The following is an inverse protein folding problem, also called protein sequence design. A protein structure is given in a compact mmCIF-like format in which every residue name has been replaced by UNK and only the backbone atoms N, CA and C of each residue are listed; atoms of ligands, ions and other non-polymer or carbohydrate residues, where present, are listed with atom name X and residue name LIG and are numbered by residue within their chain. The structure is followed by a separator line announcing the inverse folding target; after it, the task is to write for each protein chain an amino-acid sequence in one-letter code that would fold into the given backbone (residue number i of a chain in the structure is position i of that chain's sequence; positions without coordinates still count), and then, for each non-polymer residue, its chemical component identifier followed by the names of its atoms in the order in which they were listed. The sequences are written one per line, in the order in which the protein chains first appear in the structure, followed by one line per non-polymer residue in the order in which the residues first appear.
data_IF_553956522058
#
_entry.id   IF_553956522058
#
_cell.length_a   1.000
_cell.length_b   1.000
_cell.length_c   1.000
_cell.angle_alpha   90.00
_cell.angle_beta   90.00
_cell.angle_gamma   90.00
#
_symmetry.space_group_name_H-M   'P 1'
#
loop_
_entity.id
_entity.type
_entity.pdbx_description
1 polymer ?
#
# COMPACT_ATOMS: atom_id res chain seq x y z
N UNK A 1 -6.23 8.88 9.00
CA UNK A 1 -5.46 7.91 9.87
C UNK A 1 -4.45 7.69 10.15
N UNK A 2 -3.80 8.84 11.42
CA UNK A 2 -2.31 9.32 11.73
C UNK A 2 -1.04 7.93 11.12
N UNK A 3 -1.70 6.35 11.97
CA UNK A 3 -1.05 5.36 12.20
C UNK A 3 -0.84 4.88 10.78
N UNK A 4 -1.96 4.70 10.02
CA UNK A 4 -1.55 4.09 9.00
C UNK A 4 -0.86 5.13 7.63
N UNK A 5 -0.58 5.99 7.67
CA UNK A 5 0.11 7.22 6.75
C UNK A 5 1.41 7.06 7.19
N UNK A 6 1.83 6.58 8.67
CA UNK A 6 3.30 6.66 9.50
C UNK A 6 4.10 5.27 8.93
N UNK A 7 2.95 4.14 9.18
CA UNK A 7 3.26 3.02 8.48
C UNK A 7 3.61 3.28 7.44
N UNK A 8 2.69 3.59 5.90
CA UNK A 8 3.11 3.73 4.70
C UNK A 8 4.26 4.31 4.56
N UNK A 9 4.50 5.68 5.14
CA UNK A 9 6.08 6.36 5.18
C UNK A 9 7.21 5.48 5.85
N UNK A 10 6.74 5.15 6.45
CA UNK A 10 8.47 4.57 7.24
C UNK A 10 8.22 3.08 6.49
N UNK A 11 7.93 2.26 5.58
CA UNK A 11 8.28 0.92 4.97
C UNK A 11 8.86 2.31 3.22
N UNK A 12 8.37 3.03 3.21
CA UNK A 12 8.81 4.14 1.76
C UNK A 12 10.32 4.64 2.16
N UNK A 13 10.55 5.03 3.24
CA UNK A 13 11.77 5.66 4.00
C UNK A 13 12.91 4.23 3.66
N UNK A 14 12.08 3.18 4.36
CA UNK A 14 13.02 1.96 4.66
C UNK A 14 13.71 1.58 2.78
N UNK A 15 12.77 1.41 1.97
CA UNK A 15 12.63 1.32 0.48
C UNK A 15 13.54 2.06 -0.17
N UNK A 16 14.31 3.54 0.18
CA UNK A 16 14.82 4.83 0.08
C UNK A 16 15.84 4.24 0.59
N UNK A 17 16.40 4.12 2.13
CA UNK A 17 17.69 4.34 2.43
C UNK A 17 18.25 2.88 2.73
N UNK A 18 17.58 1.65 2.45
CA UNK A 18 17.76 0.36 2.72
C UNK A 18 18.15 0.00 1.44
N UNK A 19 17.30 0.49 0.01
CA UNK A 19 17.44 -0.08 -1.24
C UNK A 19 16.80 -1.15 -1.21
N UNK A 20 15.24 -1.04 -1.35
CA UNK A 20 14.47 -2.22 -0.89
C UNK A 20 12.88 -2.06 -1.91
N UNK A 21 12.81 -3.23 -2.16
CA UNK A 21 11.29 -2.61 -3.32
C UNK A 21 10.32 -3.57 -2.62
N UNK A 22 9.51 -2.72 -1.91
CA UNK A 22 8.44 -3.17 -0.79
C UNK A 22 7.71 -3.01 -1.36
N UNK A 23 6.27 -3.26 -1.76
CA UNK A 23 5.36 -2.60 -2.45
C UNK A 23 3.99 -2.53 -0.75
N UNK A 24 3.28 -1.56 -0.98
CA UNK A 24 2.22 -1.24 0.18
C UNK A 24 1.16 -0.91 -0.26
N UNK A 25 -0.01 -1.99 0.20
CA UNK A 25 -1.04 -1.77 -0.21
C UNK A 25 -1.62 -1.53 1.41
N UNK A 26 -3.08 -1.18 0.63
CA UNK A 26 -3.90 -0.48 2.17
C UNK A 26 -5.75 -0.87 1.72
N UNK A 27 -6.41 -0.94 2.87
CA UNK A 27 -7.61 -1.46 2.75
C UNK A 27 -8.88 -1.41 3.92
N UNK A 28 -9.65 -1.66 4.15
CA UNK A 28 -11.08 -1.33 5.25
C UNK A 28 -12.10 -0.75 4.98
N UNK A 29 -12.89 -1.19 5.73
CA UNK A 29 -14.51 0.04 5.42
C UNK A 29 -14.44 1.58 5.69
N UNK A 30 -13.39 2.03 6.47
CA UNK A 30 -13.28 3.38 6.10
C UNK A 30 -12.27 4.03 4.83
N UNK A 31 -11.60 2.88 4.59
CA UNK A 31 -10.46 3.36 3.52
C UNK A 31 -11.14 3.75 2.15
N UNK A 32 -10.80 4.29 1.24
CA UNK A 32 -11.05 4.43 -0.09
C UNK A 32 -9.46 5.10 -0.88
N UNK A 33 -9.66 4.63 -2.03
CA UNK A 33 -8.33 4.86 -3.15
C UNK A 33 -7.93 6.43 -2.75
N UNK A 34 -8.44 7.64 -2.78
CA UNK A 34 -7.92 8.37 -2.75
C UNK A 34 -7.15 8.52 -1.58
N UNK A 35 -7.56 8.63 -0.46
CA UNK A 35 -6.76 8.03 0.48
C UNK A 35 -5.66 7.37 0.26
N UNK A 36 -5.70 6.31 0.10
CA UNK A 36 -4.76 5.31 -0.30
C UNK A 36 -3.59 6.10 -1.47
N UNK A 37 -3.92 6.86 -2.35
CA UNK A 37 -2.73 7.86 -3.34
C UNK A 37 -2.45 8.86 -2.46
N UNK A 38 -3.46 9.27 -1.60
CA UNK A 38 -2.41 10.24 -0.48
C UNK A 38 -1.56 9.71 0.42
N UNK A 39 -1.30 8.85 1.03
CA UNK A 39 -0.46 8.77 1.51
C UNK A 39 0.20 8.08 1.02
N UNK A 40 0.68 7.60 -0.22
CA UNK A 40 1.21 7.24 -1.07
C UNK A 40 1.49 5.53 -1.07
N UNK A 41 0.38 5.14 -0.70
CA UNK A 41 0.59 3.55 -0.99
C UNK A 41 0.43 3.05 -2.48
N UNK A 42 1.05 2.31 -2.97
CA UNK A 42 1.22 1.88 -4.52
C UNK A 42 -0.22 1.24 -4.61
N UNK A 43 -1.03 1.02 -3.58
CA UNK A 43 -2.86 0.13 -4.48
C UNK A 43 -3.68 0.27 -2.87
N UNK A 44 -4.79 0.36 -3.28
CA UNK A 44 -5.94 0.03 -2.80
C UNK A 44 -6.49 -1.26 -2.91
N UNK A 45 -6.68 -1.85 -1.72
CA UNK A 45 -7.51 -3.16 -1.34
C UNK A 45 -9.18 -2.46 -1.41
N UNK A 46 -9.88 -2.72 -2.42
CA UNK A 46 -11.25 -3.04 -2.17
C UNK A 46 -11.85 -3.84 -1.60
N UNK A 47 -11.53 -4.96 -1.70
CA UNK A 47 -12.46 -6.07 -0.68
C UNK A 47 -10.76 -7.29 -1.10
N UNK A 48 -11.33 -8.74 -0.24
CA UNK A 48 -10.14 -9.49 -0.02
C UNK A 48 -10.04 -10.09 -1.54
N UNK A 49 -11.18 -10.85 -2.21
CA UNK A 49 -10.32 -10.72 -3.85
C UNK A 49 -9.28 -9.98 -4.55
N UNK A 50 -9.83 -9.00 -4.72
CA UNK A 50 -9.31 -7.65 -5.57
C UNK A 50 -7.71 -7.44 -5.38
N UNK A 51 -7.94 -7.31 -3.89
CA UNK A 51 -6.41 -7.57 -3.08
C UNK A 51 -5.67 -8.34 -3.29
N UNK A 52 -5.91 -9.58 -3.52
CA UNK A 52 -5.33 -10.68 -4.20
C UNK A 52 -4.91 -10.96 -5.50
N UNK A 53 -5.39 -10.87 -6.09
CA UNK A 53 -5.09 -10.38 -7.57
C UNK A 53 -4.18 -9.06 -7.55
N UNK A 54 -4.59 -8.10 -7.21
CA UNK A 54 -3.65 -6.43 -7.32
C UNK A 54 -2.03 -7.52 -6.76
N UNK A 55 -2.09 -7.83 -5.40
CA UNK A 55 -0.95 -8.82 -4.74
C UNK A 55 -0.32 -9.39 -6.07
N UNK A 56 -0.98 -10.13 -6.49
CA UNK A 56 -0.42 -11.20 -7.74
C UNK A 56 0.35 -10.11 -8.67
N UNK A 57 -0.53 -9.26 -8.94
CA UNK A 57 0.33 -8.63 -10.31
C UNK A 57 1.26 -7.49 -9.48
N UNK A 58 1.70 -7.26 -8.57
CA UNK A 58 2.60 -6.54 -8.05
C UNK A 58 4.16 -7.67 -8.31
N UNK A 59 3.68 -8.94 -8.06
CA UNK A 59 5.22 -9.76 -7.77
C UNK A 59 5.28 -10.55 -9.12
N UNK A 60 4.35 -10.85 -9.91
CA UNK A 60 4.63 -11.51 -11.23
C UNK A 60 5.27 -10.81 -12.50
N UNK A 61 4.72 -9.23 -12.32
CA UNK A 61 5.92 -8.42 -13.36
C UNK A 61 7.29 -8.49 -13.36
#
# INVERSE_FOLDING_TARGET
MPEMEKAVATVQDANINRNLNVKVMIGGPPVHREFAMTIGADAYGMDAPTAVEQARDFVTG
#
